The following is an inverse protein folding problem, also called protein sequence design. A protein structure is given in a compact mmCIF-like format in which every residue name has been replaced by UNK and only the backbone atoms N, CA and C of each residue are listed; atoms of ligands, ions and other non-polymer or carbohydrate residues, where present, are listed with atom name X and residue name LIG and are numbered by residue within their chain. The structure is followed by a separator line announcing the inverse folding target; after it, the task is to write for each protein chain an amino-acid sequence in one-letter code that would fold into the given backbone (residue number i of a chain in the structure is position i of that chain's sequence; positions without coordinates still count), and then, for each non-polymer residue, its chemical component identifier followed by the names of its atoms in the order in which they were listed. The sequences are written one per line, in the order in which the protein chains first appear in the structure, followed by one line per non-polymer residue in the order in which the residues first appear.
data_IF_353167502506
#
_entry.id   IF_353167502506
#
_cell.length_a   1.000
_cell.length_b   1.000
_cell.length_c   1.000
_cell.angle_alpha   90.00
_cell.angle_beta   90.00
_cell.angle_gamma   90.00
#
_symmetry.space_group_name_H-M   'P 1'
#
loop_
_entity.id
_entity.type
_entity.pdbx_description
1 polymer ?
#
# COMPACT_ATOMS: atom_id res chain seq x y z
N UNK A 1 -2.95 3.45 -6.73
CA UNK A 1 -2.18 2.30 -6.83
C UNK A 1 -1.18 2.57 -5.81
N UNK A 2 -0.89 3.10 -5.58
CA UNK A 2 0.48 3.34 -4.71
C UNK A 2 -0.19 2.41 -3.05
N UNK A 3 -1.57 3.08 -2.63
CA UNK A 3 -1.59 2.15 -1.36
C UNK A 3 -2.25 0.74 -1.55
N UNK A 4 -2.10 0.15 -2.52
CA UNK A 4 -2.04 -1.32 -2.74
C UNK A 4 -0.47 -1.89 -2.90
N UNK A 5 -0.04 -1.13 -2.99
CA UNK A 5 1.88 -1.25 -3.06
C UNK A 5 2.40 -1.07 -1.43
N UNK A 6 2.17 -0.25 -0.36
CA UNK A 6 2.21 0.46 0.90
C UNK A 6 1.25 -0.75 1.39
N UNK A 7 0.18 -1.60 1.44
CA UNK A 7 -0.59 -2.38 2.19
C UNK A 7 0.22 -3.59 1.80
N UNK A 8 0.24 -4.06 0.20
CA UNK A 8 1.08 -5.28 -0.14
C UNK A 8 2.60 -5.33 0.93
N UNK A 9 3.22 -4.15 1.25
CA UNK A 9 4.31 -4.16 1.59
C UNK A 9 4.64 -4.48 3.10
N UNK A 10 3.68 -3.89 3.91
CA UNK A 10 3.06 -4.21 5.01
C UNK A 10 2.73 -5.65 5.33
N UNK A 11 1.82 -6.20 4.47
CA UNK A 11 1.56 -7.42 5.17
C UNK A 11 2.52 -8.07 4.82
N UNK A 12 3.61 -7.98 3.62
CA UNK A 12 4.81 -9.35 3.77
C UNK A 12 6.00 -9.00 5.24
N UNK A 13 5.67 -7.62 5.45
CA UNK A 13 6.93 -7.40 6.46
C UNK A 13 6.42 -7.88 7.65
N UNK A 14 5.02 -7.90 8.45
CA UNK A 14 4.20 -8.23 9.47
C UNK A 14 4.72 -9.81 9.22
N UNK A 15 4.33 -10.12 7.85
CA UNK A 15 4.67 -12.24 8.21
C UNK A 15 5.79 -12.21 7.98
N UNK A 16 7.00 -11.64 7.41
CA UNK A 16 8.43 -12.07 7.78
C UNK A 16 8.72 -11.70 9.11
N UNK A 17 8.59 -10.75 9.83
CA UNK A 17 8.32 -10.40 11.02
C UNK A 17 8.31 -12.00 12.16
N UNK A 18 7.55 -12.33 11.54
CA UNK A 18 6.80 -13.38 12.46
C UNK A 18 7.90 -15.11 11.98
N UNK A 19 7.96 -14.73 10.74
CA UNK A 19 8.88 -16.43 10.09
C UNK A 19 10.17 -16.04 9.70
N UNK A 20 10.66 -14.86 9.76
CA UNK A 20 12.13 -15.04 9.57
C UNK A 20 13.03 -13.69 9.92
N UNK A 21 13.19 -13.83 10.76
CA UNK A 21 13.98 -11.98 11.59
C UNK A 21 15.10 -11.44 10.56
N UNK A 22 16.06 -12.50 9.92
CA UNK A 22 17.04 -12.30 9.19
C UNK A 22 16.42 -11.39 7.65
N UNK A 23 15.53 -12.09 7.10
CA UNK A 23 14.82 -11.65 5.57
C UNK A 23 13.97 -10.34 6.26
N UNK A 24 13.51 -10.28 7.41
CA UNK A 24 12.95 -8.78 8.09
C UNK A 24 13.55 -7.62 7.67
N UNK A 25 14.91 -7.47 8.36
CA UNK A 25 15.75 -6.99 8.68
C UNK A 25 16.48 -6.34 7.40
N UNK A 26 16.35 -7.04 6.15
CA UNK A 26 16.57 -6.32 4.80
C UNK A 26 16.10 -5.51 4.19
N UNK A 27 14.30 -6.52 4.86
CA UNK A 27 13.39 -6.04 3.70
C UNK A 27 12.84 -4.69 4.42
N UNK A 28 12.80 -4.58 5.82
CA UNK A 28 12.62 -2.81 6.60
C UNK A 28 13.91 -2.55 5.72
N UNK A 29 14.91 -2.39 6.22
CA UNK A 29 16.18 -1.18 5.59
C UNK A 29 16.11 -1.19 4.20
N UNK A 30 14.86 -1.69 3.25
CA UNK A 30 14.93 -1.92 1.63
C UNK A 30 13.91 -0.75 1.56
N UNK A 31 12.67 -0.76 2.75
CA UNK A 31 11.62 -0.12 2.43
C UNK A 31 11.70 1.88 3.13
N UNK A 32 12.66 1.17 4.25
CA UNK A 32 13.12 2.78 4.55
C UNK A 32 13.28 3.51 3.59
N UNK A 33 14.60 3.24 2.94
CA UNK A 33 15.06 3.86 1.76
C UNK A 33 14.22 4.09 0.52
N UNK A 34 13.42 2.92 0.32
CA UNK A 34 12.70 2.92 -0.81
C UNK A 34 11.36 3.30 -0.23
N UNK A 35 10.68 4.31 -0.15
CA UNK A 35 9.26 4.73 0.22
C UNK A 35 8.24 4.02 -0.53
N UNK A 36 7.28 3.11 -0.39
CA UNK A 36 6.13 2.38 -0.69
C UNK A 36 5.07 3.23 -1.22
N UNK A 37 5.07 4.21 -0.44
CA UNK A 37 4.13 5.59 -0.87
C UNK A 37 4.51 6.02 -2.32
N UNK A 38 5.67 6.31 -2.70
CA UNK A 38 6.15 6.38 -4.11
C UNK A 38 6.50 4.98 -5.04
N UNK A 39 5.04 4.63 -5.46
CA UNK A 39 4.94 3.20 -5.97
C UNK A 39 5.27 2.71 -7.24
N UNK A 40 5.60 4.27 -7.72
CA UNK A 40 6.17 3.96 -9.32
C UNK A 40 7.95 4.08 -8.81
N UNK A 41 8.11 4.84 -8.03
CA UNK A 41 9.88 4.54 -7.58
C UNK A 41 10.11 3.19 -7.13
N UNK A 42 9.03 2.86 -5.97
CA UNK A 42 9.83 1.67 -5.00
C UNK A 42 9.63 0.14 -6.18
N UNK A 43 8.70 0.19 -7.32
CA UNK A 43 8.37 -0.71 -8.41
C UNK A 43 9.59 -0.84 -8.95
N UNK A 44 10.61 0.52 -9.33
CA UNK A 44 11.56 0.42 -10.30
C UNK A 44 12.93 0.00 -9.30
N UNK A 45 12.95 0.00 -8.03
CA UNK A 45 14.14 -0.10 -7.02
C UNK A 45 13.80 -1.76 -6.87
N UNK A 46 12.58 -2.10 -6.71
CA UNK A 46 12.30 -3.44 -6.74
C UNK A 46 12.64 -4.25 -8.13
N UNK A 47 12.14 -4.04 -9.76
CA UNK A 47 12.96 -4.79 -10.84
C UNK A 47 14.53 -4.56 -11.07
N UNK A 48 14.91 -3.60 -10.03
CA UNK A 48 16.50 -3.63 -9.98
C UNK A 48 17.18 -4.97 -9.38
N UNK A 49 16.58 -5.13 -8.41
CA UNK A 49 16.75 -6.16 -7.41
C UNK A 49 16.68 -7.70 -8.28
N UNK A 50 15.88 -7.41 -9.07
CA UNK A 50 15.33 -8.70 -9.73
C UNK A 50 16.22 -8.75 -11.30
N UNK A 51 16.63 -7.59 -11.80
CA UNK A 51 18.02 -7.72 -12.72
C UNK A 51 19.40 -8.07 -11.86
N UNK A 52 18.98 -7.93 -10.69
CA UNK A 52 20.62 -8.56 -9.89
C UNK A 52 21.07 -9.77 -9.99
N UNK A 53 19.45 -10.42 -9.59
CA UNK A 53 20.03 -11.86 -9.72
C UNK A 53 20.13 -12.96 -10.59
N UNK A 54 19.32 -12.14 -12.07
CA UNK A 54 19.63 -12.81 -13.34
C UNK A 54 21.04 -12.80 -13.83
N UNK A 55 21.61 -12.05 -13.67
CA UNK A 55 23.03 -11.02 -14.04
C UNK A 55 24.10 -12.18 -14.04
N UNK A 56 23.77 -12.48 -12.45
CA UNK A 56 25.07 -13.22 -11.82
C UNK A 56 24.91 -15.21 -12.13
N UNK A 57 24.06 -15.62 -12.57
CA UNK A 57 23.60 -16.77 -13.15
C UNK A 57 24.31 -16.74 -14.52
N UNK A 58 24.22 -15.72 -15.38
CA UNK A 58 24.83 -15.98 -16.74
C UNK A 58 26.47 -15.53 -16.80
N UNK A 59 27.21 -15.14 -15.23
CA UNK A 59 28.30 -14.96 -15.74
C UNK A 59 29.47 -16.22 -15.28
N UNK A 60 28.78 -17.18 -14.72
CA UNK A 60 29.64 -18.48 -13.82
C UNK A 60 30.44 -18.40 -14.76
N UNK A 61 31.47 -18.47 -15.62
CA UNK A 61 32.09 -19.34 -16.41
C UNK A 61 32.59 -20.69 -15.28
N UNK A 62 32.26 -21.58 -16.31
CA UNK A 62 32.67 -22.89 -15.50
C UNK A 62 34.51 -23.28 -15.19
N UNK A 63 35.09 -22.42 -15.43
CA UNK A 63 37.17 -22.76 -15.52
C UNK A 63 37.23 -21.79 -14.23
N UNK A 64 36.23 -21.33 -13.11
CA UNK A 64 37.53 -20.78 -11.72
C UNK A 64 36.59 -21.14 -10.72
N UNK A 65 36.95 -22.45 -10.03
CA UNK A 65 37.01 -22.64 -8.71
C UNK A 65 38.09 -22.28 -7.47
N UNK A 66 37.77 -21.10 -7.60
CA UNK A 66 38.89 -20.63 -6.04
C UNK A 66 37.85 -19.76 -5.45
N UNK A 67 37.88 -20.26 -3.79
CA UNK A 67 37.87 -19.58 -2.94
C UNK A 67 35.95 -19.62 -2.61
N UNK A 68 35.26 -20.37 -2.06
CA UNK A 68 33.99 -20.34 -1.06
C UNK A 68 33.42 -19.41 -0.54
N UNK A 69 33.24 -18.49 -1.25
CA UNK A 69 32.53 -17.08 -0.86
C UNK A 69 31.48 -17.27 -2.04
N UNK A 70 31.29 -18.16 -2.83
CA UNK A 70 29.91 -17.71 -3.94
C UNK A 70 28.56 -18.32 -3.13
N UNK A 71 28.45 -19.41 -2.25
CA UNK A 71 27.39 -20.10 -2.17
C UNK A 71 26.77 -19.12 -0.94
N UNK A 72 26.82 -18.44 0.21
CA UNK A 72 25.94 -18.21 0.83
C UNK A 72 25.84 -16.72 0.30
N UNK A 73 26.39 -16.02 -1.06
CA UNK A 73 25.86 -14.70 -1.71
C UNK A 73 24.48 -14.86 -2.52
N UNK A 74 24.56 -16.34 -2.89
CA UNK A 74 23.53 -16.97 -3.85
C UNK A 74 22.12 -17.27 -3.04
N UNK A 75 22.11 -17.12 -2.06
CA UNK A 75 21.52 -17.43 -1.19
C UNK A 75 20.46 -16.61 -0.64
N UNK A 76 20.91 -15.10 -0.30
CA UNK A 76 20.68 -14.22 0.24
C UNK A 76 19.92 -13.60 -1.33
N UNK A 77 20.29 -13.84 -2.24
CA UNK A 77 20.06 -12.94 -3.45
C UNK A 77 19.10 -13.45 -3.63
N UNK A 78 18.75 -14.68 -3.37
CA UNK A 78 17.53 -15.69 -3.98
C UNK A 78 16.41 -15.22 -2.77
N UNK A 79 16.49 -14.98 -1.50
CA UNK A 79 15.74 -14.33 -0.47
C UNK A 79 15.18 -13.35 -0.99
N UNK A 80 15.76 -12.17 -1.79
CA UNK A 80 15.73 -11.56 -1.81
C UNK A 80 14.40 -11.09 -3.10
N UNK A 81 14.85 -11.89 -3.94
CA UNK A 81 14.59 -12.14 -5.58
C UNK A 81 12.80 -13.00 -4.80
N UNK A 82 12.87 -13.38 -3.90
CA UNK A 82 11.24 -14.42 -3.53
C UNK A 82 10.77 -13.67 -2.41
N UNK A 83 11.50 -12.08 -1.92
CA UNK A 83 10.48 -11.23 -1.26
C UNK A 83 9.81 -10.54 -2.05
N UNK A 84 10.88 -9.84 -3.51
CA UNK A 84 10.10 -8.97 -4.42
C UNK A 84 8.63 -9.41 -4.70
N UNK A 85 8.99 -11.35 -5.16
CA UNK A 85 7.87 -11.45 -6.19
C UNK A 85 6.75 -11.87 -4.74
N UNK A 86 6.76 -12.13 -3.48
CA UNK A 86 5.55 -11.93 -2.75
C UNK A 86 5.02 -10.54 -2.66
N UNK A 87 5.91 -9.91 -2.74
CA UNK A 87 5.60 -8.25 -2.40
C UNK A 87 4.24 -8.06 -3.52
N UNK A 88 4.91 -8.02 -5.06
CA UNK A 88 4.28 -7.99 -5.98
C UNK A 88 3.01 -9.31 -6.07
N UNK A 89 3.21 -10.15 -6.08
CA UNK A 89 1.90 -10.99 -5.75
C UNK A 89 0.63 -10.57 -4.71
N UNK A 90 1.25 -10.48 -3.71
CA UNK A 90 0.36 -9.79 -2.99
C UNK A 90 -0.25 -8.21 -3.01
N UNK A 91 0.65 -7.69 -3.77
CA UNK A 91 -0.33 -6.17 -4.14
C UNK A 91 -0.97 -6.75 -5.33
N UNK A 92 -0.89 -7.60 -6.73
CA UNK A 92 -1.78 -7.96 -7.35
C UNK A 92 -2.93 -8.73 -7.02
N UNK A 93 -2.88 -9.48 -5.73
CA UNK A 93 -4.10 -10.17 -5.42
C UNK A 93 -4.97 -9.40 -4.55
N UNK A 94 -4.30 -8.14 -3.45
CA UNK A 94 -5.34 -6.86 -2.93
C UNK A 94 -6.22 -6.34 -4.17
N UNK A 95 -5.32 -6.26 -5.18
CA UNK A 95 -6.36 -5.06 -6.61
C UNK A 95 -7.17 -5.87 -7.03
N UNK A 96 -7.25 -7.08 -6.82
CA UNK A 96 -7.96 -8.19 -7.67
C UNK A 96 -9.24 -8.56 -6.64
N UNK A 97 -8.84 -8.05 -5.36
CA UNK A 97 -9.92 -8.55 -4.51
C UNK A 97 -10.57 -6.99 -4.30
N UNK A 98 -10.09 -6.11 -4.41
CA UNK A 98 -10.64 -4.63 -4.22
C UNK A 98 -11.72 -4.44 -5.84
N UNK A 99 -11.15 -4.63 -6.52
CA UNK A 99 -12.01 -4.48 -7.88
C UNK A 99 -13.52 -5.64 -7.76
N UNK A 100 -13.07 -6.57 -7.16
CA UNK A 100 -14.48 -7.45 -6.87
C UNK A 100 -15.12 -7.28 -5.97
N UNK A 101 -14.46 -6.01 -5.09
CA UNK A 101 -15.67 -5.39 -4.24
C UNK A 101 -16.14 -4.33 -4.66
N UNK A 102 -15.98 -3.39 -5.21
CA UNK A 102 -16.25 -2.20 -6.15
C UNK A 102 -17.41 -2.14 -6.64
N UNK A 103 -18.47 -1.82 -5.86
CA UNK A 103 -19.60 -1.10 -6.51
C UNK A 103 -19.64 0.02 -6.90
N UNK A 104 -19.05 0.97 -7.96
CA UNK A 104 -19.79 2.27 -7.96
C UNK A 104 -20.51 2.94 -7.96
N UNK A 105 -21.75 2.25 -8.05
CA UNK A 105 -22.52 3.04 -7.62
C UNK A 105 -22.73 2.98 -6.10
N UNK A 106 -22.68 2.07 -5.02
CA UNK A 106 -22.64 2.23 -3.69
C UNK A 106 -21.65 3.55 -3.46
N UNK A 107 -20.17 3.72 -4.20
CA UNK A 107 -19.82 4.55 -3.88
C UNK A 107 -20.12 6.00 -4.49
N UNK A 108 -21.03 6.17 -5.30
CA UNK A 108 -21.87 7.69 -5.72
C UNK A 108 -23.03 7.69 -4.88
N UNK A 109 -23.60 6.74 -4.22
CA UNK A 109 -24.41 7.10 -3.34
C UNK A 109 -24.17 7.41 -2.05
N UNK A 110 -22.88 7.09 -1.24
CA UNK A 110 -22.37 7.72 -0.39
C UNK A 110 -21.89 8.72 -0.19
N UNK A 111 -21.22 9.22 -1.22
CA UNK A 111 -20.79 10.46 -1.63
C UNK A 111 -21.90 11.64 -1.59
N UNK A 112 -23.01 10.69 -2.86
CA UNK A 112 -24.37 11.61 -2.67
C UNK A 112 -24.79 12.09 -1.37
N UNK A 113 -25.05 11.39 -0.24
CA UNK A 113 -25.66 11.20 0.94
C UNK A 113 -24.82 12.46 1.94
N UNK A 114 -23.39 11.96 1.56
CA UNK A 114 -22.44 12.59 2.66
C UNK A 114 -23.08 14.53 2.09
N UNK A 115 -22.74 14.77 1.07
CA UNK A 115 -22.98 16.24 0.50
C UNK A 115 -24.34 16.52 0.85
N UNK A 116 -25.44 15.57 0.68
CA UNK A 116 -27.09 16.26 1.26
C UNK A 116 -27.05 16.61 2.36
N UNK A 117 -26.29 15.20 3.00
CA UNK A 117 -26.36 16.26 4.59
C UNK A 117 -25.19 17.22 5.29
N UNK A 118 -24.17 17.41 4.57
CA UNK A 118 -23.45 18.46 4.74
C UNK A 118 -24.33 19.77 3.97
N UNK A 119 -24.88 19.61 3.06
CA UNK A 119 -25.98 20.78 2.88
C UNK A 119 -26.86 21.31 3.96
N UNK A 120 -27.87 20.01 4.28
CA UNK A 120 -28.48 20.46 5.61
C UNK A 120 -27.97 20.94 6.81
N UNK A 121 -26.98 20.52 7.22
CA UNK A 121 -25.85 20.80 8.26
C UNK A 121 -25.84 22.56 8.12
N UNK A 122 -25.24 23.02 7.25
CA UNK A 122 -25.13 24.59 6.53
C UNK A 122 -26.38 25.25 6.48
N UNK A 123 -27.40 24.48 6.32
CA UNK A 123 -28.69 25.30 5.88
C UNK A 123 -29.41 25.36 7.37
N UNK A 124 -29.33 24.56 8.21
CA UNK A 124 -29.30 24.32 9.75
C UNK A 124 -28.91 25.65 10.84
N UNK A 125 -27.33 25.79 10.02
CA UNK A 125 -26.67 27.11 10.62
C UNK A 125 -26.95 28.20 10.51
N UNK A 126 -27.45 28.36 9.50
CA UNK A 126 -28.07 30.00 8.72
C UNK A 126 -29.55 30.37 8.74
N UNK A 127 -30.59 29.32 8.95
CA UNK A 127 -32.00 29.26 9.33
C UNK A 127 -31.76 30.25 10.43
N UNK A 128 -32.78 31.58 10.38
CA UNK A 128 -33.28 32.02 11.25
C UNK A 128 -34.43 32.04 11.38
N UNK A 129 -34.99 30.69 12.76
CA UNK A 129 -36.21 30.89 12.67
C UNK A 129 -37.07 31.66 13.39
N UNK A 130 -38.21 32.51 13.31
CA UNK A 130 -38.72 33.24 13.59
C UNK A 130 -39.31 32.76 15.14
N UNK A 131 -38.50 32.95 16.37
CA UNK A 131 -39.33 32.45 17.26
C UNK A 131 -40.94 32.72 17.49
N UNK A 132 -41.12 31.62 18.38
CA UNK A 132 -42.25 31.54 18.95
C UNK A 132 -42.95 32.73 19.83
N UNK A 133 -42.37 33.96 19.57
CA UNK A 133 -42.84 35.30 20.11
C UNK A 133 -44.58 35.71 19.99
N UNK A 134 -45.22 34.66 20.23
CA UNK A 134 -46.61 34.37 21.19
C UNK A 134 -46.80 35.33 22.71
N UNK A 135 -45.95 36.22 22.41
CA UNK A 135 -46.19 37.19 23.28
C UNK A 135 -46.98 38.34 22.79
N UNK A 136 -48.43 37.83 23.37
CA UNK A 136 -49.34 38.86 23.04
C UNK A 136 -49.23 39.73 24.09
N UNK A 137 -48.58 40.89 23.28
CA UNK A 137 -48.54 42.18 23.65
C UNK A 137 -50.22 42.50 23.79
N UNK A 138 -50.82 42.82 24.55
CA UNK A 138 -52.10 43.33 24.38
C UNK A 138 -52.07 44.89 24.09
N UNK A 139 -52.14 45.53 22.95
CA UNK A 139 -52.37 46.68 22.84
C UNK A 139 -53.60 47.15 22.88
N UNK A 140 -54.45 48.01 24.05
CA UNK A 140 -55.36 48.73 24.21
C UNK A 140 -56.21 48.16 25.64
#
# INVERSE_FOLDING_TARGET
MNYFTYKAVRTVLTQLYELNPPSYRWSYNFVAVNKPTDGKHFLRALGKVYAQSHTHTARINPQKSVLGKSASHSSTLQERQELAERVMVTRLHLYGKWMKKCDHAKTYEKISDENLALMQERLMETVIWPTDDSSTEKIG
#
